data_IF_707928909452
#
_entry.id   IF_707928909452
#
_cell.length_a   1.000
_cell.length_b   1.000
_cell.length_c   1.000
_cell.angle_alpha   90.00
_cell.angle_beta   90.00
_cell.angle_gamma   90.00
#
_symmetry.space_group_name_H-M   'P 1'
#
loop_
_entity.id
_entity.type
_entity.pdbx_description
1 polymer ?
#
# COMPACT_ATOMS: atom_id res chain seq x y z
N UNK A 1 9.34 -17.97 -2.71
CA UNK A 1 8.85 -17.51 -4.06
C UNK A 1 7.79 -18.37 -4.57
N UNK A 2 7.31 -19.36 -4.26
CA UNK A 2 6.38 -20.58 -4.89
C UNK A 2 4.82 -19.99 -4.77
N UNK A 3 4.40 -19.20 -4.01
CA UNK A 3 3.55 -18.52 -3.47
C UNK A 3 2.68 -17.56 -3.94
N UNK A 4 3.86 -16.23 -4.01
CA UNK A 4 3.72 -15.31 -4.81
C UNK A 4 3.78 -15.18 -6.41
N UNK A 5 4.97 -16.17 -6.70
CA UNK A 5 5.08 -16.03 -8.05
C UNK A 5 4.39 -17.17 -9.33
N UNK A 6 4.61 -18.47 -8.25
CA UNK A 6 3.88 -19.56 -8.67
C UNK A 6 2.82 -20.04 -8.65
N UNK A 7 2.29 -19.31 -8.09
CA UNK A 7 0.85 -18.99 -7.56
C UNK A 7 0.04 -18.20 -8.34
N UNK A 8 0.85 -17.12 -8.60
CA UNK A 8 0.10 -15.44 -9.65
C UNK A 8 -0.05 -16.00 -10.72
N UNK A 9 0.98 -17.28 -11.28
CA UNK A 9 1.48 -17.40 -12.77
C UNK A 9 0.13 -18.71 -12.95
N UNK A 10 -0.03 -19.75 -11.96
CA UNK A 10 -1.07 -19.98 -12.24
C UNK A 10 -1.95 -19.81 -12.10
N UNK A 11 -2.91 -18.84 -11.30
CA UNK A 11 -3.93 -18.27 -11.30
C UNK A 11 -3.88 -17.27 -12.64
N UNK A 12 -2.71 -16.89 -13.69
CA UNK A 12 -3.10 -16.12 -14.70
C UNK A 12 -2.84 -17.23 -15.99
N UNK A 13 -2.32 -18.15 -15.95
CA UNK A 13 -3.21 -19.25 -16.75
C UNK A 13 -4.32 -19.80 -16.91
N UNK A 14 -4.90 -20.18 -15.62
CA UNK A 14 -6.65 -20.53 -15.35
C UNK A 14 -7.47 -19.28 -15.68
N UNK A 15 -6.88 -18.05 -15.87
CA UNK A 15 -7.51 -16.79 -16.21
C UNK A 15 -7.41 -16.98 -17.67
N UNK A 16 -6.72 -17.17 -17.86
CA UNK A 16 -6.03 -17.32 -20.01
C UNK A 16 -7.18 -17.94 -20.27
N UNK A 17 -7.25 -19.31 -20.09
CA UNK A 17 -7.99 -20.90 -20.15
C UNK A 17 -9.21 -20.14 -19.80
N UNK A 18 -10.07 -19.98 -18.89
CA UNK A 18 -11.09 -19.52 -18.73
C UNK A 18 -11.83 -18.58 -19.21
N UNK A 19 -11.23 -17.40 -20.20
CA UNK A 19 -11.38 -16.56 -20.98
C UNK A 19 -11.79 -15.43 -19.86
N UNK A 20 -11.66 -15.12 -19.07
CA UNK A 20 -11.82 -13.90 -18.01
C UNK A 20 -11.42 -12.46 -18.57
N UNK A 21 -12.31 -11.70 -18.31
CA UNK A 21 -12.54 -10.21 -19.29
C UNK A 21 -11.31 -9.59 -18.85
N UNK A 22 -10.58 -9.37 -17.55
CA UNK A 22 -10.35 -8.71 -16.31
C UNK A 22 -9.63 -9.10 -15.53
N UNK A 23 -8.38 -8.97 -15.67
CA UNK A 23 -7.34 -9.42 -14.17
C UNK A 23 -6.31 -8.46 -13.54
N UNK A 24 -6.49 -8.52 -12.29
CA UNK A 24 -5.74 -7.74 -11.68
C UNK A 24 -5.11 -8.13 -11.02
N UNK A 25 -3.64 -8.07 -11.06
CA UNK A 25 -2.57 -8.24 -9.53
C UNK A 25 -2.49 -7.62 -8.63
N UNK A 26 -1.77 -7.97 -7.69
CA UNK A 26 -1.56 -7.11 -6.66
C UNK A 26 0.41 -7.09 -6.87
N UNK A 27 0.47 -6.01 -7.53
CA UNK A 27 1.93 -5.60 -7.26
C UNK A 27 1.98 -4.60 -5.61
N UNK A 28 3.21 -3.87 -6.10
CA UNK A 28 3.82 -3.15 -4.60
C UNK A 28 4.68 -2.03 -4.99
N UNK A 29 4.64 -0.90 -4.61
CA UNK A 29 5.61 0.27 -4.33
C UNK A 29 7.40 -0.39 -4.03
N UNK A 30 6.76 -1.25 -3.27
CA UNK A 30 8.16 -2.26 -2.88
C UNK A 30 9.78 -2.26 -4.00
N UNK A 31 8.99 -2.36 -5.25
CA UNK A 31 9.82 -3.12 -6.88
C UNK A 31 10.94 -1.30 -6.64
N UNK A 32 10.56 -0.20 -6.76
CA UNK A 32 11.31 0.91 -7.23
C UNK A 32 12.47 0.76 -6.05
N UNK A 33 12.43 0.02 -5.05
CA UNK A 33 13.45 0.71 -4.18
C UNK A 33 14.05 1.86 -3.52
N UNK A 34 14.85 2.55 -3.93
CA UNK A 34 15.37 3.41 -2.58
C UNK A 34 15.60 4.76 -4.19
N UNK A 35 14.81 5.40 -4.81
CA UNK A 35 14.95 6.48 -5.50
C UNK A 35 14.63 8.25 -4.88
N UNK A 36 15.84 8.90 -5.12
CA UNK A 36 15.76 10.39 -4.73
C UNK A 36 14.89 10.84 -5.36
N UNK A 37 14.07 10.54 -6.58
CA UNK A 37 12.97 11.98 -7.21
C UNK A 37 11.68 11.41 -7.36
N UNK A 38 10.76 12.01 -6.27
CA UNK A 38 9.43 11.85 -6.39
C UNK A 38 8.73 13.01 -7.16
N UNK A 39 7.59 12.92 -7.51
CA UNK A 39 6.87 11.32 -6.77
C UNK A 39 7.31 10.43 -7.86
N UNK A 40 7.39 8.71 -7.77
CA UNK A 40 7.72 7.61 -8.27
C UNK A 40 6.13 7.32 -9.46
N UNK A 41 7.19 7.40 -10.73
CA UNK A 41 6.07 7.29 -11.73
C UNK A 41 6.34 5.52 -12.24
N UNK A 42 5.51 4.87 -13.16
CA UNK A 42 5.56 3.88 -13.16
C UNK A 42 6.60 3.39 -14.57
N UNK A 43 7.21 4.52 -14.93
CA UNK A 43 8.68 4.75 -15.34
C UNK A 43 9.94 4.50 -15.14
N UNK A 44 9.67 4.75 -13.68
CA UNK A 44 10.69 5.17 -12.67
C UNK A 44 11.52 3.39 -12.70
N UNK A 45 12.70 3.28 -12.64
CA UNK A 45 13.41 2.04 -12.66
C UNK A 45 13.19 1.11 -11.79
N UNK A 46 13.13 -0.27 -11.83
CA UNK A 46 12.81 -1.10 -10.89
C UNK A 46 14.59 -1.69 -9.82
N UNK A 47 13.90 -1.32 -8.59
CA UNK A 47 15.22 -1.62 -8.12
C UNK A 47 14.86 -2.42 -6.76
N UNK A 48 14.90 -3.80 -7.15
CA UNK A 48 14.12 -4.56 -5.88
C UNK A 48 15.16 -4.95 -4.94
N UNK A 49 15.20 -3.89 -3.51
CA UNK A 49 15.67 -4.52 -2.69
C UNK A 49 15.64 -5.59 -2.11
N UNK A 50 14.55 -6.41 -1.78
CA UNK A 50 14.21 -7.30 -0.92
C UNK A 50 13.56 -8.41 -1.31
N UNK A 51 13.67 -9.77 -1.14
CA UNK A 51 13.16 -10.77 -1.75
C UNK A 51 11.72 -10.50 -1.97
N UNK A 52 10.57 -9.77 -1.12
CA UNK A 52 9.06 -9.30 -1.83
C UNK A 52 9.26 -8.55 -3.07
N UNK A 53 10.24 -7.62 -2.51
CA UNK A 53 10.02 -6.76 -4.25
C UNK A 53 10.46 -7.41 -5.76
N UNK A 54 11.20 -8.50 -5.51
CA UNK A 54 11.71 -9.46 -6.34
C UNK A 54 10.82 -10.07 -6.90
N UNK A 55 9.85 -10.79 -6.18
CA UNK A 55 8.94 -11.44 -6.09
C UNK A 55 7.65 -10.81 -7.10
N UNK A 56 7.10 -9.61 -6.47
CA UNK A 56 6.46 -8.81 -7.26
C UNK A 56 7.34 -8.50 -8.54
N UNK A 57 7.74 -7.91 -8.74
CA UNK A 57 8.61 -7.37 -10.44
C UNK A 57 8.37 -8.75 -11.32
N UNK A 58 8.98 -10.02 -10.45
CA UNK A 58 8.34 -11.48 -11.48
C UNK A 58 6.79 -11.61 -11.61
N UNK A 59 6.13 -11.16 -10.93
CA UNK A 59 4.34 -11.08 -10.92
C UNK A 59 4.04 -10.08 -12.33
N UNK A 60 4.59 -8.89 -11.90
CA UNK A 60 4.73 -7.78 -13.59
C UNK A 60 5.74 -8.31 -14.91
N UNK A 61 6.12 -9.09 -14.46
CA UNK A 61 6.85 -9.52 -16.08
C UNK A 61 6.03 -10.61 -16.40
N UNK A 62 5.39 -11.52 -15.34
CA UNK A 62 4.04 -12.47 -16.01
C UNK A 62 2.54 -11.79 -16.71
N UNK A 63 2.50 -10.76 -16.12
CA UNK A 63 1.64 -9.65 -16.21
C UNK A 63 1.74 -9.33 -17.89
N UNK A 64 3.22 -9.02 -18.25
CA UNK A 64 3.62 -8.76 -19.40
C UNK A 64 3.16 -9.46 -20.64
N UNK A 65 3.74 -11.06 -19.78
CA UNK A 65 3.95 -11.83 -20.89
C UNK A 65 2.70 -12.84 -21.06
N UNK A 66 1.86 -12.89 -20.29
CA UNK A 66 0.48 -13.45 -20.16
C UNK A 66 -0.55 -12.39 -21.13
N UNK A 67 -0.37 -10.84 -21.21
CA UNK A 67 -0.90 -9.95 -22.25
C UNK A 67 -0.34 -10.58 -23.80
N UNK A 68 0.57 -11.05 -23.89
CA UNK A 68 1.19 -11.07 -24.88
C UNK A 68 0.28 -12.52 -25.63
N UNK A 69 -0.20 -13.10 -24.90
CA UNK A 69 -0.97 -14.30 -25.28
C UNK A 69 -2.69 -13.75 -25.42
N UNK A 70 -3.05 -12.54 -24.99
CA UNK A 70 -4.42 -12.03 -25.51
C UNK A 70 -5.09 -11.94 -24.33
N UNK A 71 -4.59 -11.93 -22.46
CA UNK A 71 -5.23 -12.02 -21.45
C UNK A 71 -5.64 -10.36 -21.05
N UNK A 72 -6.40 -10.28 -20.97
CA UNK A 72 -6.76 -8.44 -20.55
C UNK A 72 -6.28 -8.44 -18.69
N UNK A 73 -4.84 -8.02 -18.85
CA UNK A 73 -4.38 -8.30 -17.07
C UNK A 73 -3.00 -7.03 -16.92
N UNK A 74 -3.34 -6.45 -15.58
CA UNK A 74 -2.78 -5.11 -15.24
C UNK A 74 -1.92 -5.30 -13.88
N UNK A 75 -0.95 -5.01 -13.62
CA UNK A 75 -0.40 -5.40 -11.97
C UNK A 75 -0.70 -3.91 -11.35
N UNK A 76 -0.86 -3.37 -10.10
CA UNK A 76 -1.18 -2.30 -9.49
C UNK A 76 -0.39 -2.50 -8.52
N UNK A 77 0.39 -1.31 -8.53
CA UNK A 77 1.50 -1.30 -7.75
C UNK A 77 1.13 -0.49 -6.74
N UNK A 78 0.66 -0.94 -5.21
CA UNK A 78 0.42 -0.93 -3.89
C UNK A 78 1.11 0.24 -2.99
N UNK A 79 0.72 1.49 -2.87
CA UNK A 79 1.55 1.98 -1.98
C UNK A 79 1.07 1.26 -0.44
N UNK A 80 1.48 2.31 0.08
CA UNK A 80 1.69 1.61 2.33
C UNK A 80 -0.08 1.70 2.10
N UNK A 81 -0.86 0.45 2.14
CA UNK A 81 -2.06 0.52 2.45
C UNK A 81 -2.23 0.17 3.77
N UNK A 82 -3.58 0.64 4.24
CA UNK A 82 -3.88 0.90 5.49
C UNK A 82 -5.26 1.33 5.53
N UNK A 83 -6.29 0.60 7.21
CA UNK A 83 -7.38 0.84 6.99
C UNK A 83 -7.82 -0.40 7.78
N UNK A 84 -9.11 -0.39 8.52
CA UNK A 84 -10.04 -1.50 8.78
C UNK A 84 -9.53 -2.57 8.80
N UNK A 85 -9.22 -3.75 9.69
CA UNK A 85 -8.95 -5.02 9.51
C UNK A 85 -7.53 -5.63 9.36
N UNK A 86 -7.10 -4.31 9.36
CA UNK A 86 -5.17 -5.14 9.42
C UNK A 86 -4.66 -5.45 10.69
N UNK A 87 -4.06 -6.54 10.53
CA UNK A 87 -3.61 -6.87 12.30
C UNK A 87 -2.07 -6.45 12.47
N UNK A 88 -2.28 -5.97 14.27
CA UNK A 88 -1.46 -5.41 14.44
C UNK A 88 -0.47 -6.18 15.24
N UNK A 89 -0.77 -7.70 15.47
CA UNK A 89 0.18 -8.97 15.90
C UNK A 89 0.64 -9.51 15.33
N UNK A 90 0.93 -9.52 13.83
CA UNK A 90 1.54 -10.38 12.54
C UNK A 90 2.89 -9.75 12.66
N UNK A 91 4.45 -10.90 12.04
CA UNK A 91 5.22 -10.38 12.23
C UNK A 91 5.55 -10.20 10.81
N UNK A 92 4.76 -9.22 9.68
CA UNK A 92 4.38 -8.73 8.77
C UNK A 92 3.88 -7.31 9.29
N UNK A 93 3.49 -6.83 10.21
CA UNK A 93 2.34 -6.43 10.81
C UNK A 93 3.32 -4.46 10.05
N UNK A 94 2.20 -3.42 9.15
CA UNK A 94 2.79 -2.39 9.17
C UNK A 94 2.58 -1.43 10.24
N UNK A 95 2.98 -0.34 10.00
CA UNK A 95 3.53 0.58 10.90
C UNK A 95 2.41 1.26 11.59
N UNK A 96 1.32 1.79 11.13
CA UNK A 96 -0.58 2.24 11.63
C UNK A 96 -0.59 1.33 12.53
N UNK A 97 -1.33 -0.13 12.15
CA UNK A 97 -2.15 -0.99 12.89
C UNK A 97 -0.93 -1.16 14.56
N UNK A 98 0.21 -1.16 14.21
CA UNK A 98 1.51 -1.55 15.38
C UNK A 98 0.87 -0.34 16.20
N UNK A 99 1.05 1.08 15.69
CA UNK A 99 1.44 2.40 16.55
C UNK A 99 -0.41 2.29 17.14
N UNK A 100 -1.03 2.41 16.64
CA UNK A 100 -2.58 2.62 16.59
C UNK A 100 -3.24 1.18 18.19
N UNK A 101 -2.57 -0.25 17.90
CA UNK A 101 -2.62 -0.82 18.86
C UNK A 101 -2.06 -0.27 20.66
N UNK A 102 -0.69 0.09 20.20
CA UNK A 102 0.01 0.50 21.35
C UNK A 102 -0.46 1.54 21.82
N UNK A 103 -1.12 2.51 20.98
CA UNK A 103 -1.39 3.70 21.63
C UNK A 103 -2.43 3.91 22.44
N UNK A 104 -3.69 2.79 21.67
CA UNK A 104 -5.14 2.82 21.81
C UNK A 104 -4.63 2.15 23.76
N UNK A 105 -4.08 1.03 23.66
CA UNK A 105 -3.28 0.70 25.58
C UNK A 105 -2.38 1.87 25.99
N UNK A 106 -2.59 2.65 26.00
CA UNK A 106 -1.56 3.84 26.74
C UNK A 106 -0.05 3.94 26.56
N UNK A 107 0.71 2.35 25.45
CA UNK A 107 1.76 2.33 25.41
C UNK A 107 2.53 3.40 24.95
N UNK A 108 3.97 3.84 24.74
CA UNK A 108 4.34 4.39 23.46
C UNK A 108 5.41 3.53 22.45
N UNK A 109 4.72 4.21 20.66
CA UNK A 109 4.76 3.52 20.31
C UNK A 109 6.46 3.45 19.83
N UNK A 110 7.76 2.70 19.34
CA UNK A 110 8.71 3.45 18.99
C UNK A 110 8.65 3.83 17.78
N UNK A 111 9.57 4.88 17.84
CA UNK A 111 9.83 5.57 16.21
C UNK A 111 11.47 4.55 15.85
N UNK A 112 11.35 4.50 15.10
CA UNK A 112 13.24 3.86 14.32
C UNK A 112 13.46 4.85 13.24
N UNK A 113 14.49 5.94 14.08
CA UNK A 113 15.24 6.96 13.48
C UNK A 113 14.75 8.21 14.16
N UNK A 114 14.12 9.28 13.02
CA UNK A 114 14.21 10.96 13.73
C UNK A 114 12.57 10.55 13.16
N UNK A 115 11.98 9.98 12.70
CA UNK A 115 10.60 9.79 12.54
C UNK A 115 9.85 11.10 10.89
N UNK A 116 11.37 11.51 10.56
CA UNK A 116 11.00 12.54 9.53
C UNK A 116 10.74 11.65 8.11
N UNK A 117 11.22 10.31 8.30
CA UNK A 117 10.90 9.24 7.10
C UNK A 117 9.29 9.11 6.53
N UNK A 118 9.12 9.40 5.02
CA UNK A 118 7.62 9.37 5.02
C UNK A 118 7.02 8.32 4.07
N UNK A 119 5.63 8.30 3.93
CA UNK A 119 5.26 7.18 2.99
C UNK A 119 4.21 7.76 2.76
N UNK A 120 3.26 7.29 1.77
CA UNK A 120 2.14 7.21 0.65
C UNK A 120 1.45 5.94 1.15
N UNK A 121 0.51 6.92 1.92
CA UNK A 121 -0.60 5.64 2.33
C UNK A 121 -2.02 5.95 2.16
N UNK A 122 -2.48 5.10 1.34
CA UNK A 122 -3.54 4.78 0.70
C UNK A 122 -4.78 3.96 2.17
N UNK A 123 -5.82 4.38 1.79
CA UNK A 123 -6.93 3.82 2.50
C UNK A 123 -7.39 2.71 1.92
N UNK A 124 -7.37 1.60 2.62
CA UNK A 124 -7.83 0.24 2.24
C UNK A 124 -9.41 0.29 1.41
N UNK A 125 -10.49 1.28 1.86
CA UNK A 125 -11.48 1.61 0.83
C UNK A 125 -10.94 2.10 -0.52
N UNK A 126 -10.28 3.22 -0.49
CA UNK A 126 -9.81 3.72 -1.76
C UNK A 126 -8.98 2.77 -2.69
N UNK A 127 -8.11 1.73 -1.99
CA UNK A 127 -7.84 0.51 -2.48
C UNK A 127 -9.20 -0.02 -3.49
N UNK A 128 -10.20 -0.60 -2.66
CA UNK A 128 -10.68 -1.56 -2.62
C UNK A 128 -11.72 -0.88 -3.93
N UNK A 129 -11.66 0.50 -4.33
CA UNK A 129 -12.52 1.01 -4.84
C UNK A 129 -11.73 1.32 -6.44
N UNK A 130 -10.37 1.31 -6.24
CA UNK A 130 -9.81 1.00 -7.56
C UNK A 130 -9.62 -0.07 -7.64
N UNK A 131 -9.52 -1.52 -7.65
CA UNK A 131 -9.81 -2.78 -8.06
C UNK A 131 -10.74 -2.87 -8.80
N UNK A 132 -12.21 -2.11 -8.14
CA UNK A 132 -13.41 -2.61 -8.52
C UNK A 132 -13.50 -2.03 -9.72
N UNK A 133 -13.44 -0.74 -9.17
CA UNK A 133 -13.32 0.05 -11.23
C UNK A 133 -12.58 -0.53 -12.05
N UNK A 134 -11.02 -0.72 -11.70
CA UNK A 134 -10.44 -1.70 -12.89
C UNK A 134 -11.24 -2.89 -13.56
N UNK A 135 -11.16 -3.76 -12.29
CA UNK A 135 -12.23 -5.05 -12.44
C UNK A 135 -13.32 -5.11 -13.72
N UNK A 136 -14.22 -4.12 -13.09
CA UNK A 136 -15.52 -3.60 -13.89
C UNK A 136 -15.37 -2.74 -15.35
N UNK A 137 -14.24 -2.33 -15.39
CA UNK A 137 -13.88 -1.71 -16.77
C UNK A 137 -14.05 -2.81 -17.89
N UNK A 138 -14.79 -1.90 -19.30
CA UNK A 138 -15.29 -2.68 -20.09
C UNK A 138 -14.21 -2.14 -21.41
N UNK A 139 -13.11 -1.64 -21.20
CA UNK A 139 -12.11 -1.29 -22.25
C UNK A 139 -10.48 -2.08 -21.37
N UNK A 140 -10.23 -2.52 -22.68
CA UNK A 140 -8.96 -3.23 -22.56
C UNK A 140 -7.64 -2.01 -21.64
N UNK A 141 -7.08 -2.74 -21.13
CA UNK A 141 -5.68 -1.99 -20.23
C UNK A 141 -5.12 -1.79 -21.08
N UNK A 142 -4.53 -0.13 -21.04
CA UNK A 142 -4.04 0.49 -21.65
C UNK A 142 -2.45 0.05 -21.54
N UNK A 143 -2.01 -0.17 -20.27
CA UNK A 143 -1.09 0.02 -19.57
C UNK A 143 -1.07 -1.53 -18.58
N UNK A 144 0.09 -2.19 -18.97
CA UNK A 144 0.45 -3.82 -17.95
C UNK A 144 0.62 -3.05 -16.47
N UNK A 145 0.73 -2.09 -16.37
CA UNK A 145 1.42 -1.26 -14.63
C UNK A 145 0.50 -0.27 -14.41
N UNK A 146 0.11 0.12 -13.04
CA UNK A 146 -0.01 1.60 -12.62
C UNK A 146 0.26 1.12 -11.09
N UNK A 147 0.74 2.29 -10.94
CA UNK A 147 0.20 2.83 -9.62
C UNK A 147 -0.86 3.02 -8.95
N UNK A 148 -1.10 2.74 -7.32
CA UNK A 148 -2.25 2.85 -6.48
C UNK A 148 -1.59 3.90 -5.38
N UNK A 149 -1.58 4.99 -5.28
CA UNK A 149 -1.05 5.97 -4.80
C UNK A 149 -1.78 7.12 -4.14
N UNK A 150 -1.80 7.99 -2.98
CA UNK A 150 -2.64 8.73 -2.44
C UNK A 150 -1.93 10.24 -2.86
N UNK A 151 -0.52 10.16 -3.48
CA UNK A 151 -0.19 11.41 -3.20
C UNK A 151 0.25 12.37 -2.43
N UNK A 152 0.12 11.58 -1.87
CA UNK A 152 0.78 12.40 -0.32
C UNK A 152 1.65 11.58 0.18
N UNK A 153 2.96 12.76 1.13
CA UNK A 153 3.86 12.39 1.62
C UNK A 153 3.18 12.56 3.13
N UNK A 154 3.22 11.56 4.00
CA UNK A 154 3.36 11.52 5.42
C UNK A 154 4.42 10.64 6.33
N UNK A 155 4.88 11.54 6.99
CA UNK A 155 6.16 11.41 8.18
C UNK A 155 5.37 10.41 9.41
N UNK A 156 6.23 9.61 9.64
CA UNK A 156 6.05 8.72 10.95
C UNK A 156 5.76 10.08 12.10
N UNK A 157 6.55 10.79 12.41
CA UNK A 157 5.78 11.78 13.32
C UNK A 157 4.15 12.25 13.03
N UNK A 158 3.75 12.72 12.35
CA UNK A 158 2.83 13.10 11.06
C UNK A 158 1.52 11.96 11.46
N UNK A 159 2.16 10.53 11.38
CA UNK A 159 1.24 9.38 12.08
C UNK A 159 0.76 9.57 13.31
N UNK A 160 1.91 9.61 14.46
CA UNK A 160 1.70 9.50 15.49
C UNK A 160 0.44 10.73 16.03
N UNK A 161 1.19 11.88 15.51
CA UNK A 161 0.28 13.47 15.96
C UNK A 161 -1.13 12.84 15.30
N UNK A 162 -1.59 12.44 14.41
CA UNK A 162 -2.48 12.14 13.92
C UNK A 162 -4.03 11.02 14.48
N UNK A 163 -3.12 9.79 15.28
CA UNK A 163 -3.51 8.89 16.38
C UNK A 163 -3.89 9.49 17.48
N UNK A 164 -2.71 10.62 17.65
CA UNK A 164 -3.35 11.41 19.24
C UNK A 164 -4.30 12.29 19.00
N UNK A 165 -4.41 12.89 17.92
CA UNK A 165 -5.48 13.78 17.92
C UNK A 165 -6.64 12.92 17.85
N UNK A 166 -6.57 11.90 17.12
CA UNK A 166 -8.31 10.91 17.07
C UNK A 166 -8.52 10.20 18.25
N UNK A 167 -7.33 10.21 19.32
CA UNK A 167 -7.42 9.21 20.97
C UNK A 167 -8.02 10.43 21.52
N UNK A 168 -7.25 11.64 21.71
CA UNK A 168 -8.50 12.68 22.43
C UNK A 168 -9.44 13.00 21.73
N UNK A 169 -10.27 13.11 20.84
CA UNK A 169 -11.42 13.40 20.52
C UNK A 169 -12.38 12.29 20.88
N UNK A 170 -11.83 11.05 21.06
CA UNK A 170 -13.01 10.02 21.51
C UNK A 170 -12.63 9.64 22.86
N UNK A 171 -11.37 9.69 24.04
CA UNK A 171 -10.82 9.45 24.94
C UNK A 171 -10.63 10.23 26.06
N UNK A 172 -10.71 11.54 25.93
CA UNK A 172 -9.73 11.82 27.21
C UNK A 172 -8.31 11.75 27.46
N UNK A 173 -7.68 10.64 26.93
CA UNK A 173 -6.41 10.60 26.89
C UNK A 173 -5.16 11.27 26.66
N UNK A 174 -4.05 12.07 27.32
CA UNK A 174 -3.08 12.98 27.25
C UNK A 174 -2.59 11.91 25.86
N UNK A 175 -1.73 13.07 25.27
CA UNK A 175 -0.73 13.04 24.37
C UNK A 175 0.02 12.05 24.73
N UNK A 176 0.45 10.97 23.33
CA UNK A 176 1.55 10.08 23.53
C UNK A 176 2.90 10.03 23.35
N UNK A 177 3.82 10.71 24.11
CA UNK A 177 4.93 11.03 23.15
C UNK A 177 5.74 9.15 22.87
N UNK A 178 5.99 9.56 21.42
CA UNK A 178 6.40 8.07 21.11
C UNK A 178 8.22 8.17 22.00
N UNK A 179 8.90 6.56 21.82
CA UNK A 179 10.25 6.22 21.69
C UNK A 179 11.01 6.34 20.19
N UNK A 180 12.02 6.69 20.67
CA UNK A 180 13.08 6.29 19.41
C UNK A 180 13.80 5.67 19.68
N UNK A 181 14.28 4.77 18.66
CA UNK A 181 15.23 4.00 18.51
C UNK A 181 15.98 4.24 17.49
N UNK A 182 17.29 2.95 16.96
CA UNK A 182 17.94 2.98 15.98
C UNK A 182 17.38 2.99 14.78
N UNK A 183 18.20 3.55 14.03
CA UNK A 183 17.61 3.72 12.43
C UNK A 183 17.64 2.11 12.17
N UNK A 184 16.43 1.62 11.36
CA UNK A 184 16.69 0.47 10.44
C UNK A 184 17.21 0.44 9.80
N UNK A 185 18.50 -0.43 9.32
CA UNK A 185 18.64 -0.74 8.06
C UNK A 185 18.12 -1.31 6.98
N UNK A 186 18.41 -0.32 5.84
CA UNK A 186 17.88 -0.53 4.25
C UNK A 186 16.16 0.16 4.36
N UNK A 187 15.85 0.88 5.38
CA UNK A 187 14.48 1.75 5.15
C UNK A 187 14.55 2.88 4.56
N UNK A 188 13.88 2.78 3.67
CA UNK A 188 13.49 4.21 2.33
C UNK A 188 13.04 5.06 3.05
N UNK A 189 14.26 6.47 2.98
CA UNK A 189 13.72 7.36 3.68
C UNK A 189 12.43 8.02 3.15
N UNK A 190 11.88 8.39 1.90
CA UNK A 190 11.12 8.95 1.26
C UNK A 190 10.48 8.19 -0.13
N UNK A 191 8.94 8.12 0.48
CA UNK A 191 8.31 7.33 -0.82
C UNK A 191 6.88 7.85 -0.81
N UNK A 192 6.68 8.16 -2.35
CA UNK A 192 5.64 8.90 -2.41
C UNK A 192 5.18 8.33 -3.96
N UNK A 193 3.74 8.19 -4.48
CA UNK A 193 3.74 8.09 -5.61
C UNK A 193 2.93 8.75 -6.34
N UNK A 194 2.97 9.01 -8.03
CA UNK A 194 1.95 9.11 -8.66
C UNK A 194 1.08 8.59 -9.03
N UNK A 195 -0.33 8.82 -9.28
CA UNK A 195 -1.68 7.90 -9.77
C UNK A 195 -2.43 8.71 -11.05
N UNK A 196 -1.60 9.05 -11.74
CA UNK A 196 -1.66 9.60 -13.27
C UNK A 196 -2.10 8.51 -14.02
N UNK A 197 -1.36 7.71 -14.23
CA UNK A 197 -1.93 6.33 -15.17
C UNK A 197 -3.37 6.46 -14.62
N UNK A 198 -3.08 5.30 -13.34
CA UNK A 198 -4.80 4.52 -13.10
C UNK A 198 -5.51 5.66 -12.79
N UNK A 199 -5.36 7.46 -12.90
CA UNK A 199 -6.42 8.47 -13.22
C UNK A 199 -6.97 8.30 -14.55
N UNK A 200 -5.88 8.25 -15.24
CA UNK A 200 -6.37 8.43 -16.84
C UNK A 200 -7.00 7.56 -17.41
N UNK A 201 -6.89 6.15 -17.05
CA UNK A 201 -7.82 4.93 -17.42
C UNK A 201 -9.13 5.07 -16.42
N UNK A 202 -9.43 5.33 -15.46
CA UNK A 202 -10.92 5.14 -14.97
C UNK A 202 -11.36 6.31 -13.92
N UNK A 203 -10.66 7.19 -14.24
CA UNK A 203 -10.70 8.80 -13.48
C UNK A 203 -10.55 8.56 -11.65
N UNK A 204 -9.87 7.44 -11.60
CA UNK A 204 -10.01 7.35 -9.96
C UNK A 204 -8.63 8.36 -9.01
N UNK A 205 -9.26 8.82 -7.83
CA UNK A 205 -7.97 8.84 -7.01
C UNK A 205 -8.45 9.07 -5.62
N UNK A 206 -7.59 8.87 -4.13
CA UNK A 206 -7.54 8.69 -2.82
C UNK A 206 -8.36 9.68 -2.37
N UNK A 207 -9.55 9.61 -2.14
CA UNK A 207 -10.46 10.71 -1.08
C UNK A 207 -10.67 9.98 0.17
N UNK A 208 -10.39 9.52 0.68
CA UNK A 208 -10.04 9.26 2.36
C UNK A 208 -8.72 10.13 2.31
N UNK A 209 -9.31 11.22 3.43
CA UNK A 209 -8.14 12.39 3.88
C UNK A 209 -6.98 11.01 5.13
N UNK A 210 -6.21 11.03 5.51
CA UNK A 210 -4.85 10.68 6.20
C UNK A 210 -5.62 10.38 7.40
N UNK A 211 -6.06 11.74 7.98
CA UNK A 211 -6.69 11.83 9.26
C UNK A 211 -8.40 11.20 9.44
N UNK A 212 -9.09 11.15 8.44
CA UNK A 212 -10.38 10.90 8.27
C UNK A 212 -9.99 8.52 8.21
N UNK A 213 -9.09 8.54 7.89
CA UNK A 213 -8.61 6.79 7.32
C UNK A 213 -7.96 6.84 8.94
N UNK A 214 -7.29 7.48 9.75
CA UNK A 214 -7.25 7.04 11.59
C UNK A 214 -8.20 7.07 11.90
N UNK A 215 -9.16 8.15 11.78
CA UNK A 215 -10.13 8.11 12.85
C UNK A 215 -10.84 6.95 12.53
N UNK A 216 -11.23 6.10 10.99
CA UNK A 216 -12.00 5.25 10.79
C UNK A 216 -11.82 3.71 11.46
N UNK A 217 -10.06 3.94 11.81
CA UNK A 217 -9.56 2.70 12.74
C UNK A 217 -9.55 2.52 14.07
N UNK A 218 -9.39 4.02 14.19
CA UNK A 218 -9.84 4.45 16.23
C UNK A 218 -11.32 4.15 16.55
N UNK A 219 -12.47 3.84 15.40
CA UNK A 219 -14.10 3.66 15.35
C UNK A 219 -14.18 2.30 15.37
N UNK A 220 -12.78 1.82 14.68
CA UNK A 220 -13.26 -0.03 14.33
C UNK A 220 -12.86 -0.48 15.86
N UNK A 221 -13.47 -1.74 15.99
CA UNK A 221 -13.64 -3.03 17.61
C UNK A 221 -12.38 -3.54 16.80
N UNK A 222 -11.49 -3.46 17.63
CA UNK A 222 -10.62 -4.95 17.16
C UNK A 222 -11.27 -6.12 17.67
N UNK A 223 -10.90 -7.04 15.91
CA UNK A 223 -11.47 -7.93 16.24
C UNK A 223 -10.36 -8.71 16.45
N UNK A 224 -10.67 -9.26 18.07
CA UNK A 224 -10.36 -9.92 18.92
C UNK A 224 -10.25 -11.39 17.53
N UNK A 225 -9.74 -11.83 17.83
CA UNK A 225 -9.88 -13.46 16.77
C UNK A 225 -8.80 -14.48 17.53
#
# INVERSE_FOLDING_TARGET
MAINVDGTRNLLQCALEGNMSNVVVASSAAVYGSFPDMPLVESTPIECLSPYAKSKASNEEDVVAFRKKGLNAIALRFFNIYGPGQRSDSSYASLIPIFVHAMRSGKRPTIHGSGEQTRDFVHVHDLAKAIYMMVARRKLYEYPVANVASETQTSVLEVVRCINQGLKERTNMKAIVPLHGDVRQGDVMHSCGSAERIRSMINWKAEISFEKGIGSLLDSKEERR
#
